data_IF_145580747123
#
_entry.id   IF_145580747123
#
_cell.length_a   1.000
_cell.length_b   1.000
_cell.length_c   1.000
_cell.angle_alpha   90.00
_cell.angle_beta   90.00
_cell.angle_gamma   90.00
#
_symmetry.space_group_name_H-M   'P 1'
#
loop_
_entity.id
_entity.type
_entity.pdbx_description
1 polymer ?
#
# COMPACT_ATOMS: atom_id res chain seq x y z
N UNK A 1 -5.73 27.17 11.04
CA UNK A 1 -5.46 25.74 11.23
C UNK A 1 -5.49 24.31 10.75
N UNK A 2 -5.95 24.90 9.29
CA UNK A 2 -5.44 23.91 8.45
C UNK A 2 -4.49 23.05 8.36
N UNK A 3 -3.47 23.58 8.17
CA UNK A 3 -2.12 23.26 8.25
C UNK A 3 -1.38 22.26 8.86
N UNK A 4 -2.09 21.80 10.14
CA UNK A 4 -1.20 20.84 11.46
C UNK A 4 -2.22 19.64 11.50
N UNK A 5 -3.30 19.66 10.55
CA UNK A 5 -4.20 18.60 10.55
C UNK A 5 -3.29 17.56 8.75
N UNK A 6 -3.56 18.84 8.00
CA UNK A 6 -2.75 18.36 6.42
C UNK A 6 -1.64 17.73 6.49
N UNK A 7 -0.47 18.57 7.27
CA UNK A 7 1.07 17.31 7.81
C UNK A 7 0.72 16.23 8.24
N UNK A 8 0.15 16.22 9.32
CA UNK A 8 -0.16 15.34 10.21
C UNK A 8 -0.95 14.01 9.14
N UNK A 9 -1.43 14.22 8.49
CA UNK A 9 -2.21 12.90 7.33
C UNK A 9 -1.00 12.86 6.56
N UNK A 10 -0.30 13.95 5.89
CA UNK A 10 0.60 13.12 5.10
C UNK A 10 1.90 12.37 5.72
N UNK A 11 1.86 12.84 6.90
CA UNK A 11 3.70 11.85 7.66
C UNK A 11 2.42 10.36 7.93
N UNK A 12 1.39 10.03 7.79
CA UNK A 12 0.33 9.18 8.56
C UNK A 12 0.62 8.07 6.53
N UNK A 13 0.39 8.85 5.33
CA UNK A 13 0.49 8.62 4.16
C UNK A 13 1.82 8.04 4.06
N UNK A 14 2.95 8.94 4.22
CA UNK A 14 4.09 9.02 3.89
C UNK A 14 4.96 7.34 4.82
N UNK A 15 4.66 7.70 5.93
CA UNK A 15 5.05 6.09 7.00
C UNK A 15 4.08 4.89 6.15
N UNK A 16 3.02 4.87 5.82
CA UNK A 16 2.28 4.12 5.67
C UNK A 16 2.76 3.28 3.87
N UNK A 17 3.19 4.38 3.01
CA UNK A 17 3.65 4.31 1.53
C UNK A 17 5.24 4.03 1.93
N UNK A 18 6.05 4.20 2.82
CA UNK A 18 7.55 3.82 3.27
C UNK A 18 7.88 2.70 2.96
N UNK A 19 7.00 1.77 3.66
CA UNK A 19 7.52 0.35 2.99
C UNK A 19 6.83 -0.48 2.17
N UNK A 20 7.93 -1.48 1.42
CA UNK A 20 7.33 -2.33 0.21
C UNK A 20 5.73 -3.01 0.54
N UNK A 21 5.88 -4.08 1.53
CA UNK A 21 5.23 -4.77 1.89
C UNK A 21 3.43 -4.02 2.57
N UNK A 22 3.62 -2.49 2.95
CA UNK A 22 2.55 -2.02 2.92
C UNK A 22 1.86 -1.38 1.70
N UNK A 23 2.79 -1.00 0.84
CA UNK A 23 2.70 -0.62 -0.38
C UNK A 23 1.86 -1.68 -1.03
N UNK A 24 2.13 -3.24 -1.29
CA UNK A 24 1.64 -4.14 -1.64
C UNK A 24 0.59 -4.35 -1.26
N UNK A 25 0.17 -4.44 -0.06
CA UNK A 25 -1.12 -4.85 1.03
C UNK A 25 -1.94 -3.58 0.15
N UNK A 26 -1.67 -2.21 0.43
CA UNK A 26 -2.37 -0.54 -0.08
C UNK A 26 -3.20 -1.19 -1.71
N UNK A 27 -1.95 -1.32 -2.69
CA UNK A 27 -2.06 -1.39 -4.09
C UNK A 27 -3.35 -2.58 -4.17
N UNK A 28 -2.94 -3.84 -3.76
CA UNK A 28 -3.96 -5.20 -3.67
C UNK A 28 -5.34 -4.87 -3.39
N UNK A 29 -5.49 -4.40 -2.34
CA UNK A 29 -6.87 -2.84 -1.43
C UNK A 29 -7.13 -2.11 -2.47
N UNK A 30 -6.31 -1.40 -3.11
CA UNK A 30 -7.03 -0.27 -4.65
C UNK A 30 -7.35 -0.78 -5.36
N UNK A 31 -6.82 -2.50 -5.99
CA UNK A 31 -7.13 -3.11 -7.25
C UNK A 31 -8.72 -3.67 -7.40
N UNK A 32 -8.49 -4.80 -5.95
CA UNK A 32 -9.98 -5.11 -5.81
C UNK A 32 -10.83 -4.29 -5.62
N UNK A 33 -11.05 -3.16 -5.13
CA UNK A 33 -12.32 -2.31 -4.72
C UNK A 33 -13.22 -3.08 -5.83
N UNK A 34 -12.89 -3.11 -6.51
CA UNK A 34 -14.41 -3.46 -7.99
C UNK A 34 -14.56 -4.73 -7.55
N UNK A 35 -14.32 -5.81 -7.10
CA UNK A 35 -14.33 -6.79 -7.18
C UNK A 35 -14.25 -7.88 -5.36
N UNK A 36 -15.38 -8.72 -5.22
CA UNK A 36 -15.02 -9.81 -4.01
C UNK A 36 -15.14 -8.90 -2.90
N UNK A 37 -16.14 -7.94 -2.64
CA UNK A 37 -16.61 -6.82 -1.44
C UNK A 37 -15.11 -5.95 -1.06
N UNK A 38 -14.10 -5.95 -1.91
CA UNK A 38 -12.90 -4.78 -1.87
C UNK A 38 -11.75 -5.69 -0.66
N UNK A 39 -12.09 -7.37 -0.40
CA UNK A 39 -10.92 -7.99 0.66
C UNK A 39 -9.92 -8.58 0.19
N UNK A 40 -9.00 -8.98 0.54
CA UNK A 40 -7.66 -9.32 0.14
C UNK A 40 -7.49 -10.28 1.59
N UNK A 41 -6.62 -11.34 1.07
CA UNK A 41 -6.07 -12.43 2.20
C UNK A 41 -4.53 -12.08 1.98
N UNK A 42 -4.14 -11.48 2.98
CA UNK A 42 -2.47 -11.74 3.34
C UNK A 42 -1.79 -12.93 2.78
N UNK A 43 -2.10 -14.56 2.42
CA UNK A 43 -1.26 -15.48 1.47
C UNK A 43 -1.58 -14.97 0.19
N UNK A 44 -2.31 -14.19 -0.37
CA UNK A 44 -2.95 -13.55 -2.04
C UNK A 44 -1.67 -12.37 -1.97
N UNK A 45 -0.70 -12.51 -1.37
CA UNK A 45 -0.28 -11.34 -1.06
C UNK A 45 1.43 -11.80 -1.26
N UNK A 46 1.86 -13.31 -1.56
CA UNK A 46 2.85 -14.02 -1.94
C UNK A 46 3.84 -13.65 -3.16
N UNK A 47 5.07 -13.52 -3.48
CA UNK A 47 5.57 -13.74 -4.61
C UNK A 47 6.22 -14.94 -4.63
N UNK A 48 6.81 -15.34 -5.57
CA UNK A 48 7.05 -16.60 -6.31
C UNK A 48 8.65 -16.79 -5.34
N UNK A 49 9.37 -16.21 -4.92
CA UNK A 49 10.76 -15.91 -4.13
C UNK A 49 10.60 -15.61 -2.45
N UNK A 50 9.00 -15.81 -2.08
CA UNK A 50 9.11 -15.17 -0.72
C UNK A 50 8.19 -16.88 -0.20
N UNK A 51 8.43 -17.66 0.96
CA UNK A 51 7.75 -18.02 1.57
C UNK A 51 6.65 -17.22 2.09
N UNK A 52 5.49 -17.75 2.50
CA UNK A 52 3.64 -17.77 2.18
C UNK A 52 3.61 -17.30 3.76
N UNK A 53 4.47 -18.45 4.74
CA UNK A 53 3.97 -18.51 5.98
C UNK A 53 5.06 -17.27 6.34
N UNK A 54 6.27 -17.25 6.69
CA UNK A 54 7.10 -16.25 7.22
C UNK A 54 6.42 -14.65 6.61
N UNK A 55 5.76 -14.48 4.96
CA UNK A 55 5.37 -13.57 4.83
C UNK A 55 3.52 -13.23 5.39
N UNK A 56 3.22 -13.85 5.83
CA UNK A 56 1.67 -13.94 6.49
C UNK A 56 2.15 -13.32 7.93
N UNK A 57 3.36 -14.33 8.81
CA UNK A 57 4.04 -13.57 10.01
C UNK A 57 3.87 -12.20 10.11
N UNK A 58 5.25 -11.98 8.81
CA UNK A 58 5.66 -10.43 8.96
C UNK A 58 4.24 -9.75 8.75
N UNK A 59 3.25 -9.81 8.03
CA UNK A 59 1.79 -9.05 7.83
C UNK A 59 1.57 -8.89 9.05
N UNK A 60 1.13 -9.93 9.11
CA UNK A 60 0.00 -9.76 10.70
C UNK A 60 0.53 -9.34 11.99
N UNK A 61 2.10 -9.37 12.39
CA UNK A 61 2.77 -8.47 13.55
C UNK A 61 3.22 -7.34 13.15
N UNK A 62 4.01 -7.30 11.79
CA UNK A 62 4.47 -5.70 11.73
C UNK A 62 3.69 -4.88 10.98
N UNK A 63 2.98 -4.98 10.05
CA UNK A 63 2.11 -4.21 8.74
C UNK A 63 1.41 -3.80 9.09
N UNK A 64 0.38 -4.89 9.13
CA UNK A 64 -1.20 -5.08 9.10
C UNK A 64 -1.69 -4.12 10.60
N UNK A 65 -1.10 -4.24 11.77
CA UNK A 65 -1.38 -3.65 13.03
C UNK A 65 -1.42 -2.12 12.78
N UNK A 66 -0.10 -1.34 11.61
CA UNK A 66 0.23 0.06 11.39
C UNK A 66 -0.58 0.42 10.41
N UNK A 67 -0.87 0.02 9.45
CA UNK A 67 -1.61 0.45 8.89
C UNK A 67 -3.42 0.62 8.83
N UNK A 68 -3.69 -0.52 10.34
CA UNK A 68 -5.09 -0.21 10.86
C UNK A 68 -5.51 0.66 11.95
N UNK A 69 -3.98 0.60 12.40
CA UNK A 69 -3.93 2.42 13.56
C UNK A 69 -4.11 3.11 13.22
N UNK A 70 -4.09 3.31 11.75
CA UNK A 70 -4.22 4.83 10.77
C UNK A 70 -5.39 4.86 10.17
N UNK A 71 -6.32 3.62 10.56
CA UNK A 71 -7.86 3.55 9.97
C UNK A 71 -7.73 3.32 8.41
N UNK A 72 -6.53 3.29 7.98
CA UNK A 72 -6.14 2.29 6.18
C UNK A 72 -6.76 1.02 5.66
N UNK A 73 -6.93 0.41 6.78
CA UNK A 73 -7.69 -1.10 6.36
C UNK A 73 -8.40 -1.69 7.85
N UNK A 74 -9.32 -2.31 7.48
CA UNK A 74 -9.66 -3.17 8.43
C UNK A 74 -9.46 -4.85 8.36
N UNK A 75 -9.60 -5.68 9.31
CA UNK A 75 -9.14 -7.11 9.86
C UNK A 75 -10.68 -7.50 10.05
N UNK A 76 -11.11 -8.31 9.56
CA UNK A 76 -12.12 -9.43 9.51
C UNK A 76 -11.41 -10.25 11.36
N UNK A 77 -12.06 -9.95 11.99
CA UNK A 77 -12.75 -10.88 13.26
C UNK A 77 -11.41 -12.19 13.36
N UNK A 78 -11.71 -12.98 12.71
CA UNK A 78 -10.88 -14.41 12.23
C UNK A 78 -9.77 -14.34 11.50
N UNK A 79 -9.26 -12.91 11.33
CA UNK A 79 -7.73 -12.39 10.91
C UNK A 79 -7.49 -13.20 9.23
N UNK A 80 -8.27 -13.36 8.94
CA UNK A 80 -8.15 -14.25 7.54
C UNK A 80 -8.16 -13.11 5.93
N UNK A 81 -9.02 -11.88 6.31
CA UNK A 81 -9.48 -11.33 4.96
C UNK A 81 -8.68 -9.53 5.99
N UNK A 82 -8.62 -9.15 4.90
CA UNK A 82 -8.32 -7.32 4.84
C UNK A 82 -9.46 -6.78 4.38
N UNK A 83 -9.46 -5.82 4.59
CA UNK A 83 -10.24 -4.97 3.65
C UNK A 83 -10.21 -2.89 3.89
N UNK A 84 -9.95 -2.20 3.03
CA UNK A 84 -10.07 -0.99 3.15
C UNK A 84 -10.71 -0.78 3.97
N UNK A 85 -10.21 0.20 5.11
CA UNK A 85 -10.90 0.75 6.35
C UNK A 85 -11.55 2.52 5.96
N UNK A 86 -12.12 3.33 7.01
CA UNK A 86 -12.04 4.47 6.39
C UNK A 86 -11.62 5.59 6.17
N UNK A 87 -10.42 5.49 6.57
CA UNK A 87 -9.52 6.47 5.70
C UNK A 87 -8.54 6.17 5.01
N UNK A 88 -9.27 5.23 4.00
CA UNK A 88 -8.36 5.01 2.71
C UNK A 88 -8.18 5.63 2.04
N UNK A 89 -8.97 6.84 1.92
CA UNK A 89 -9.13 7.87 0.77
C UNK A 89 -8.03 8.49 0.42
N UNK A 90 -7.45 8.72 1.44
CA UNK A 90 -6.27 9.89 1.85
C UNK A 90 -5.64 8.97 0.69
N UNK A 91 -5.16 7.62 0.69
CA UNK A 91 -4.17 7.33 -0.12
C UNK A 91 -4.47 6.97 -1.85
N UNK A 92 -5.42 6.97 -1.83
CA UNK A 92 -5.59 6.97 -3.51
C UNK A 92 -5.13 7.63 -4.57
N UNK A 93 -4.69 9.38 -3.90
CA UNK A 93 -4.32 9.66 -5.00
C UNK A 93 -2.39 9.39 -5.26
N UNK A 94 -2.39 8.71 -4.06
CA UNK A 94 -0.74 8.09 -4.24
C UNK A 94 -0.67 6.98 -4.98
N UNK A 95 -1.56 5.74 -4.25
CA UNK A 95 -1.40 4.54 -4.89
C UNK A 95 -1.64 4.96 -6.69
N UNK A 96 -3.09 5.80 -7.42
CA UNK A 96 -3.58 5.72 -8.17
C UNK A 96 -1.86 6.03 -9.21
N UNK A 97 -0.84 6.96 -8.93
CA UNK A 97 0.31 7.06 -9.21
C UNK A 97 1.31 5.76 -9.51
N UNK A 98 1.01 5.48 -8.42
CA UNK A 98 1.73 3.76 -7.84
C UNK A 98 1.55 2.61 -8.96
N UNK A 99 0.03 2.66 -9.25
CA UNK A 99 -0.51 1.78 -10.03
C UNK A 99 -0.47 2.28 -12.16
N UNK A 100 -0.26 3.49 -12.29
CA UNK A 100 0.17 4.08 -12.95
C UNK A 100 1.66 3.41 -13.84
N UNK A 101 2.79 4.03 -12.65
CA UNK A 101 3.88 3.32 -13.15
C UNK A 101 4.68 1.83 -12.61
N UNK A 102 3.68 1.21 -11.78
CA UNK A 102 4.16 -0.17 -11.66
C UNK A 102 5.66 0.26 -10.55
N UNK A 103 6.61 -1.41 -10.77
CA UNK A 103 7.63 -1.09 -9.79
C UNK A 103 8.77 -0.29 -11.49
N UNK A 104 8.04 0.15 -11.98
CA UNK A 104 9.20 1.02 -13.00
C UNK A 104 9.98 2.29 -12.37
N UNK A 105 11.39 2.32 -11.86
CA UNK A 105 11.53 3.12 -11.09
C UNK A 105 11.76 4.64 -12.72
N UNK A 106 11.20 5.56 -11.82
CA UNK A 106 11.10 7.14 -12.38
C UNK A 106 13.28 7.45 -12.64
N UNK A 107 13.22 6.56 -13.78
CA UNK A 107 14.64 6.43 -13.97
C UNK A 107 15.10 6.57 -15.47
N UNK A 108 14.10 6.03 -16.50
CA UNK A 108 14.50 5.09 -17.93
C UNK A 108 13.38 6.40 -18.80
N UNK A 109 12.99 7.04 -17.94
CA UNK A 109 11.81 8.36 -19.20
C UNK A 109 12.31 9.36 -19.60
N UNK A 110 14.05 9.93 -19.08
CA UNK A 110 15.21 10.40 -19.44
C UNK A 110 15.81 9.99 -20.87
N UNK A 111 14.98 9.76 -21.92
CA UNK A 111 15.93 10.11 -23.27
C UNK A 111 16.68 11.71 -23.28
N UNK A 112 17.36 11.78 -22.21
CA UNK A 112 18.20 13.08 -21.91
C UNK A 112 19.28 13.14 -23.85
N UNK A 113 18.60 14.19 -23.88
CA UNK A 113 19.20 14.80 -25.52
C UNK A 113 20.71 15.40 -24.89
N UNK A 114 21.49 14.61 -23.93
CA UNK A 114 22.81 15.65 -23.42
C UNK A 114 23.86 14.94 -23.54
N UNK A 115 23.80 13.19 -24.19
CA UNK A 115 24.45 12.72 -24.56
C UNK A 115 25.30 12.81 -25.29
N UNK A 116 25.23 13.56 -26.36
CA UNK A 116 25.79 14.42 -27.49
C UNK A 116 26.46 15.96 -27.18
N UNK A 117 27.48 16.34 -26.56
CA UNK A 117 28.32 16.89 -26.55
C UNK A 117 29.56 17.10 -26.06
#
# INVERSE_FOLDING_TARGET
>A
MEYLTASRAYNDVFDALGNRYRRRVLVALSERACCDGGAVSPAELAMDDEDPDELQTLLHHCHLPKLATKGYLERDPDGGRIRRGDDFEELEPFLAVMLEHGDEPPGDRTGAPWEDS
#
